data_IF_327113242546
#
_entry.id   IF_327113242546
#
_cell.length_a   1.000
_cell.length_b   1.000
_cell.length_c   1.000
_cell.angle_alpha   90.00
_cell.angle_beta   90.00
_cell.angle_gamma   90.00
#
_symmetry.space_group_name_H-M   'P 1'
#
loop_
_entity.id
_entity.type
_entity.pdbx_description
1 polymer ?
#
# COMPACT_ATOMS: atom_id res chain seq x y z
N UNK A 1 3.75 2.88 20.11
CA UNK A 1 4.74 1.87 20.11
C UNK A 1 5.79 1.97 19.99
N UNK A 2 7.52 2.04 20.49
CA UNK A 2 8.47 2.50 20.40
C UNK A 2 9.10 2.40 18.98
N UNK A 3 9.46 2.76 18.32
CA UNK A 3 10.23 2.36 16.92
C UNK A 3 10.92 0.97 17.07
N UNK A 4 11.86 1.82 18.52
CA UNK A 4 13.43 0.09 19.08
C UNK A 4 12.66 -0.77 19.26
N UNK A 5 11.25 -1.07 19.46
CA UNK A 5 10.43 -2.04 20.02
C UNK A 5 9.95 -2.72 18.94
N UNK A 6 9.42 -1.74 17.93
CA UNK A 6 8.53 -2.47 16.27
C UNK A 6 9.98 -3.02 15.59
N UNK A 7 10.90 -2.36 15.60
CA UNK A 7 11.81 -2.98 14.66
C UNK A 7 12.84 -4.42 15.26
N UNK A 8 12.51 -4.49 16.74
CA UNK A 8 12.58 -5.85 17.22
C UNK A 8 11.94 -6.58 17.61
N UNK A 9 10.82 -6.19 17.85
CA UNK A 9 8.96 -7.26 18.36
C UNK A 9 8.69 -8.12 16.99
N UNK A 10 7.87 -9.15 17.15
CA UNK A 10 7.91 -10.14 15.89
C UNK A 10 7.60 -9.31 14.45
N UNK A 11 7.93 -10.27 14.15
CA UNK A 11 7.26 -10.13 12.13
C UNK A 11 6.14 -9.32 11.86
N UNK A 12 6.13 -8.33 11.86
CA UNK A 12 4.40 -8.17 11.29
C UNK A 12 4.39 -7.23 9.54
N UNK A 13 4.81 -8.61 8.53
CA UNK A 13 4.19 -8.00 7.31
C UNK A 13 3.48 -7.23 6.57
N UNK A 14 1.78 -6.96 7.20
CA UNK A 14 1.12 -5.89 6.59
C UNK A 14 1.89 -4.48 6.90
N UNK A 15 2.56 -4.34 8.54
CA UNK A 15 3.15 -2.92 8.80
C UNK A 15 3.98 -2.67 8.06
N UNK A 16 4.97 -3.48 8.04
CA UNK A 16 5.96 -3.19 6.98
C UNK A 16 6.30 -2.79 5.98
N UNK A 17 4.81 -3.77 4.93
CA UNK A 17 4.19 -2.91 3.64
C UNK A 17 3.76 -1.76 3.72
N UNK A 18 3.05 -1.28 4.29
CA UNK A 18 2.35 0.08 4.63
C UNK A 18 3.82 0.95 4.74
N UNK A 19 4.64 0.96 6.10
CA UNK A 19 5.44 1.38 6.01
C UNK A 19 7.04 1.68 4.78
N UNK A 20 7.40 0.54 4.39
CA UNK A 20 7.90 0.54 2.89
C UNK A 20 6.99 0.83 1.52
N UNK A 21 5.76 1.12 1.95
CA UNK A 21 5.08 2.35 0.65
C UNK A 21 5.23 3.07 1.22
N UNK A 22 4.86 3.81 1.97
CA UNK A 22 5.09 5.21 2.50
C UNK A 22 4.88 5.46 3.99
N UNK A 23 5.98 5.70 4.88
CA UNK A 23 5.36 6.51 6.34
C UNK A 23 5.76 7.85 5.79
N UNK A 24 5.46 8.58 7.22
CA UNK A 24 5.66 10.16 7.09
C UNK A 24 6.45 10.08 8.69
N UNK A 25 7.05 11.41 9.25
CA UNK A 25 7.80 11.50 9.86
C UNK A 25 7.75 12.85 10.68
N UNK A 26 6.60 12.95 11.45
CA UNK A 26 6.14 14.13 12.20
C UNK A 26 6.21 14.23 13.62
N UNK A 27 6.28 15.35 14.07
CA UNK A 27 6.33 15.93 16.09
C UNK A 27 6.98 14.71 16.26
N UNK A 28 8.02 13.93 16.34
CA UNK A 28 9.11 12.73 17.06
C UNK A 28 8.14 11.54 16.70
N UNK A 29 6.92 11.45 15.59
CA UNK A 29 6.99 9.99 15.47
C UNK A 29 6.69 9.79 13.65
N UNK A 30 6.93 8.46 13.52
CA UNK A 30 7.02 8.03 12.45
C UNK A 30 5.29 7.53 12.40
N UNK A 31 4.34 7.28 11.40
CA UNK A 31 3.21 7.23 11.09
C UNK A 31 3.32 6.35 9.83
N UNK A 32 2.72 5.05 9.75
CA UNK A 32 1.91 4.50 8.79
C UNK A 32 0.59 4.69 8.93
N UNK A 33 0.02 4.66 7.18
CA UNK A 33 -1.00 5.80 7.22
C UNK A 33 -2.22 4.92 6.27
N UNK A 34 -2.93 4.32 6.16
CA UNK A 34 -4.47 3.92 5.42
C UNK A 34 -5.24 4.98 5.00
N UNK A 35 -5.40 5.22 3.86
CA UNK A 35 -6.22 6.35 3.12
C UNK A 35 -6.89 5.71 1.89
N UNK A 36 -8.64 5.63 1.75
CA UNK A 36 -9.17 6.10 0.87
C UNK A 36 -10.45 7.23 1.06
N UNK A 37 -11.01 6.96 -0.42
CA UNK A 37 -11.45 8.23 -0.66
C UNK A 37 -13.23 8.32 -0.78
N UNK A 38 -14.44 9.26 -0.97
CA UNK A 38 -15.64 8.25 -1.15
C UNK A 38 -15.67 8.31 -2.93
N UNK A 39 -16.09 7.35 -2.95
CA UNK A 39 -16.03 6.96 -4.76
C UNK A 39 -17.70 7.35 -5.00
N UNK A 40 -18.06 8.04 -6.44
CA UNK A 40 -19.31 8.00 -6.76
C UNK A 40 -19.79 6.50 -7.09
N UNK A 41 -19.27 5.51 -7.49
CA UNK A 41 -19.23 4.16 -8.25
C UNK A 41 -20.04 3.34 -6.27
N UNK A 42 -19.52 3.72 -5.71
CA UNK A 42 -19.90 3.02 -4.13
C UNK A 42 -21.01 3.69 -3.08
N UNK A 43 -22.26 3.86 -2.38
CA UNK A 43 -22.19 4.57 -1.30
C UNK A 43 -21.91 4.20 0.06
N UNK A 44 -21.73 4.34 1.15
CA UNK A 44 -21.25 3.67 2.30
C UNK A 44 -19.66 4.24 2.97
N UNK A 45 -19.17 5.26 2.31
CA UNK A 45 -17.99 5.81 2.76
C UNK A 45 -17.72 5.50 4.48
N UNK A 46 -19.10 6.14 5.31
CA UNK A 46 -18.42 6.60 6.38
C UNK A 46 -18.51 5.02 7.45
N UNK A 47 -19.71 4.40 6.48
CA UNK A 47 -20.18 3.15 7.49
C UNK A 47 -19.01 1.79 7.22
N UNK A 48 -17.88 2.17 5.75
CA UNK A 48 -17.23 1.37 5.82
C UNK A 48 -15.97 1.54 6.92
N UNK A 49 -16.04 2.65 7.20
CA UNK A 49 -14.79 2.54 8.19
C UNK A 49 -14.39 1.81 9.72
N UNK A 50 -15.50 1.43 9.91
CA UNK A 50 -15.09 0.80 11.01
C UNK A 50 -14.82 -1.09 10.57
N UNK A 51 -15.02 -0.99 9.70
CA UNK A 51 -14.82 -2.30 8.79
C UNK A 51 -13.55 -2.52 8.46
N UNK A 52 -12.96 -1.49 7.86
CA UNK A 52 -11.67 -1.46 7.47
C UNK A 52 -10.77 -1.17 8.46
N UNK A 53 -11.07 -0.13 9.55
CA UNK A 53 -10.14 -0.10 10.66
C UNK A 53 -10.06 -1.74 11.45
N UNK A 54 -11.02 -2.89 11.62
CA UNK A 54 -11.39 -3.87 11.83
C UNK A 54 -10.28 -4.67 10.99
N UNK A 55 -10.47 -4.56 9.81
CA UNK A 55 -9.34 -5.38 8.77
C UNK A 55 -8.08 -5.24 8.85
N UNK A 56 -7.58 -3.20 8.64
CA UNK A 56 -6.00 -3.37 9.30
C UNK A 56 -5.14 -4.08 10.35
N UNK A 57 -6.35 -3.95 11.39
CA UNK A 57 -5.83 -4.58 13.01
C UNK A 57 -5.82 -5.99 12.57
N UNK A 58 -6.60 -7.14 12.11
CA UNK A 58 -6.97 -7.85 11.97
C UNK A 58 -5.58 -8.49 11.37
N UNK A 59 -5.41 -8.13 10.11
CA UNK A 59 -3.70 -8.18 9.18
C UNK A 59 -2.43 -7.95 10.14
N UNK A 60 -2.71 -6.80 10.85
CA UNK A 60 -1.35 -6.51 12.00
C UNK A 60 -0.97 -7.11 12.82
N UNK A 61 0.31 -7.80 13.13
CA UNK A 61 0.84 -8.69 14.07
C UNK A 61 0.29 -7.63 15.65
N UNK A 62 0.51 -6.49 15.74
CA UNK A 62 -0.13 -5.65 16.43
C UNK A 62 -1.15 -4.96 16.19
N UNK A 63 -2.20 -4.58 17.13
CA UNK A 63 -3.99 -3.91 16.93
C UNK A 63 -3.21 -2.75 17.18
N UNK A 64 -2.49 -1.84 16.29
CA UNK A 64 -1.60 -0.69 16.84
C UNK A 64 -2.62 0.28 15.78
N UNK A 65 -3.45 0.53 15.27
CA UNK A 65 -4.27 1.32 14.07
C UNK A 65 -5.44 1.85 14.90
N UNK A 66 -5.56 2.99 14.46
CA UNK A 66 -6.45 4.17 15.16
C UNK A 66 -6.84 4.91 13.62
N UNK A 67 -8.14 5.37 14.07
CA UNK A 67 -9.05 6.51 13.60
C UNK A 67 -8.01 7.80 13.44
N UNK A 68 -7.61 8.30 12.39
CA UNK A 68 -6.97 9.71 12.25
C UNK A 68 -7.61 10.84 12.86
N UNK A 69 -7.09 11.54 13.78
CA UNK A 69 -7.39 12.91 13.48
C UNK A 69 -5.98 14.24 13.14
N UNK A 70 -6.51 14.24 12.14
CA UNK A 70 -5.43 15.00 11.12
C UNK A 70 -5.30 16.56 11.56
N UNK A 71 -5.96 16.87 12.54
CA UNK A 71 -6.08 18.61 13.48
C UNK A 71 -4.85 18.21 14.52
N UNK A 72 -4.58 16.92 15.24
CA UNK A 72 -3.27 16.18 16.10
C UNK A 72 -2.54 15.68 15.39
N UNK A 73 -2.27 14.93 14.44
CA UNK A 73 -1.40 14.22 13.90
C UNK A 73 -0.31 15.14 12.73
N UNK A 74 -0.84 16.30 12.04
CA UNK A 74 -0.86 16.50 11.14
C UNK A 74 -0.29 15.80 9.99
N UNK A 75 -1.08 14.19 9.47
CA UNK A 75 -0.87 14.03 8.89
C UNK A 75 -1.98 13.16 7.70
N UNK A 76 -2.31 13.46 6.92
CA UNK A 76 -3.36 12.80 5.65
C UNK A 76 -3.98 12.06 5.83
N UNK A 77 -4.90 11.11 5.62
CA UNK A 77 -5.13 9.96 5.83
C UNK A 77 -6.33 9.17 6.52
N UNK A 78 -7.19 8.19 6.98
CA UNK A 78 -8.37 8.15 7.09
C UNK A 78 -7.71 7.33 8.79
N UNK A 79 -6.96 6.80 8.59
CA UNK A 79 -6.30 5.58 9.71
C UNK A 79 -4.54 5.64 9.76
N UNK A 80 -4.45 5.69 11.02
CA UNK A 80 -2.74 5.88 11.41
C UNK A 80 -2.65 4.78 12.74
N UNK A 81 -1.12 3.81 12.17
CA UNK A 81 -0.58 3.76 13.24
C UNK A 81 0.62 4.39 13.80
N UNK A 82 0.92 4.96 15.12
CA UNK A 82 1.79 5.32 15.83
C UNK A 82 3.48 4.71 15.76
N UNK A 83 4.45 4.99 15.66
CA UNK A 83 5.29 4.91 16.80
C UNK A 83 6.22 5.77 16.60
N UNK A 84 6.36 6.22 18.19
CA UNK A 84 7.25 6.71 18.73
C UNK A 84 8.75 7.00 18.65
N UNK A 85 9.36 8.10 17.65
CA UNK A 85 10.45 7.81 17.38
C UNK A 85 11.87 7.96 18.38
N UNK A 86 11.73 7.18 19.59
CA UNK A 86 12.74 6.75 20.77
C UNK A 86 13.97 6.94 20.06
N UNK A 87 14.37 6.66 19.09
CA UNK A 87 15.48 6.28 18.31
C UNK A 87 16.47 7.51 17.45
N UNK A 88 15.43 8.52 17.38
CA UNK A 88 15.12 10.08 17.05
C UNK A 88 15.99 9.86 15.58
N UNK A 89 15.32 9.24 14.96
CA UNK A 89 16.04 8.40 12.97
C UNK A 89 14.92 9.22 12.82
N UNK A 90 16.28 9.99 11.09
CA UNK A 90 15.11 10.80 9.94
C UNK A 90 14.88 9.86 9.25
N UNK A 91 14.26 10.23 7.99
CA UNK A 91 13.76 9.41 7.08
C UNK A 91 14.62 8.68 6.18
N UNK A 92 15.45 8.94 6.13
CA UNK A 92 16.83 8.54 5.82
C UNK A 92 17.06 7.04 6.49
N UNK A 93 17.43 7.49 7.71
CA UNK A 93 17.77 6.14 9.00
C UNK A 93 16.94 5.08 8.83
N UNK A 94 15.55 5.74 9.45
CA UNK A 94 14.44 4.47 9.29
C UNK A 94 14.57 4.01 8.30
N UNK A 95 14.55 4.19 7.08
CA UNK A 95 14.24 3.83 5.87
C UNK A 95 15.24 2.73 5.72
N UNK A 96 16.53 3.23 5.84
CA UNK A 96 17.89 1.70 5.98
C UNK A 96 17.54 0.72 7.11
N UNK A 97 17.10 1.37 8.24
CA UNK A 97 16.72 0.28 9.20
C UNK A 97 15.82 -0.82 8.82
N UNK A 98 14.41 -0.11 8.33
CA UNK A 98 13.49 -0.69 7.61
C UNK A 98 13.74 -2.05 6.62
N UNK A 99 14.35 -1.07 5.83
CA UNK A 99 15.26 -2.25 4.83
C UNK A 99 15.89 -3.38 5.25
N UNK A 100 17.08 -3.02 6.21
CA UNK A 100 17.26 -4.24 6.77
C UNK A 100 16.44 -5.08 7.49
N UNK A 101 15.75 -4.78 7.90
CA UNK A 101 14.76 -5.77 8.80
C UNK A 101 14.40 -6.50 7.94
N UNK A 102 13.99 -5.86 6.60
CA UNK A 102 12.99 -6.82 5.18
C UNK A 102 14.22 -7.42 4.65
N UNK A 103 15.49 -7.23 4.65
CA UNK A 103 15.78 -8.19 4.09
C UNK A 103 16.84 -9.48 5.02
N UNK A 104 16.75 -9.51 6.16
CA UNK A 104 16.93 -10.38 7.25
C UNK A 104 16.41 -11.35 7.36
N UNK A 105 14.63 -11.02 6.37
CA UNK A 105 13.81 -11.58 7.23
C UNK A 105 13.07 -12.72 5.64
N UNK A 106 12.93 -14.04 6.28
CA UNK A 106 12.86 -14.77 5.36
C UNK A 106 11.65 -14.90 4.24
N UNK A 107 10.59 -14.28 4.43
CA UNK A 107 9.16 -13.63 3.69
C UNK A 107 9.84 -12.79 2.39
N UNK A 108 10.72 -11.99 3.24
CA UNK A 108 11.21 -11.21 2.42
C UNK A 108 12.57 -11.65 0.82
N UNK A 109 12.30 -13.52 1.01
CA UNK A 109 13.63 -13.92 0.12
C UNK A 109 12.63 -14.54 -1.06
N UNK A 110 13.62 -14.79 -2.26
CA UNK A 110 13.22 -15.53 -3.10
C UNK A 110 12.83 -16.76 -2.91
N UNK A 111 11.19 -17.70 -2.48
CA UNK A 111 10.50 -18.58 -2.72
C UNK A 111 10.79 -18.88 -4.40
N UNK A 112 12.17 -19.08 -5.13
CA UNK A 112 12.54 -19.79 -6.20
C UNK A 112 11.92 -21.41 -6.28
N UNK A 113 11.27 -22.33 -5.16
CA UNK A 113 10.80 -23.39 -5.05
C UNK A 113 9.26 -23.71 -5.44
N UNK A 114 8.76 -21.96 -5.19
CA UNK A 114 6.89 -21.89 -5.21
C UNK A 114 6.52 -21.56 -6.20
N UNK A 115 5.78 -21.71 -7.62
CA UNK A 115 5.06 -20.56 -8.09
C UNK A 115 3.85 -19.69 -7.21
N UNK A 116 3.99 -19.88 -6.51
CA UNK A 116 2.78 -19.10 -5.23
C UNK A 116 3.74 -17.91 -4.01
N UNK A 117 2.65 -16.98 -4.06
CA UNK A 117 2.98 -16.31 -2.99
C UNK A 117 2.55 -17.02 -1.65
N UNK A 118 3.75 -16.69 -0.50
CA UNK A 118 3.39 -16.93 0.59
C UNK A 118 2.42 -15.84 1.40
N UNK A 119 1.62 -16.74 2.67
CA UNK A 119 0.86 -15.42 3.36
C UNK A 119 1.05 -14.04 4.10
N UNK A 120 2.55 -14.39 4.00
CA UNK A 120 2.96 -12.97 4.54
C UNK A 120 3.46 -12.20 3.70
N UNK A 121 4.01 -13.18 2.19
CA UNK A 121 4.27 -12.01 1.12
C UNK A 121 2.93 -11.61 0.65
N UNK A 122 1.75 -11.78 0.67
CA UNK A 122 0.44 -11.49 0.54
C UNK A 122 0.13 -10.29 1.61
N UNK A 123 0.25 -10.49 2.85
CA UNK A 123 -0.01 -9.36 3.97
C UNK A 123 0.67 -8.52 3.50
N UNK A 124 2.05 -8.46 3.11
CA UNK A 124 3.24 -7.36 2.85
C UNK A 124 2.89 -6.90 1.60
N UNK A 125 2.44 -7.11 0.93
CA UNK A 125 1.85 -6.47 -0.18
C UNK A 125 0.53 -6.10 -0.35
N UNK A 126 -0.50 -6.62 0.54
CA UNK A 126 -1.70 -5.91 1.09
C UNK A 126 -1.34 -4.69 1.47
N UNK A 127 -0.24 -4.30 2.85
CA UNK A 127 -0.14 -3.20 3.10
C UNK A 127 0.50 -2.46 2.41
N UNK A 128 1.71 -2.72 1.59
CA UNK A 128 1.89 -2.08 0.58
C UNK A 128 1.05 -1.34 -0.44
N UNK A 129 0.40 -1.87 -1.36
CA UNK A 129 -0.05 -1.74 -2.40
C UNK A 129 -1.73 -0.68 -2.06
N UNK A 130 -2.33 -1.36 -0.86
CA UNK A 130 -3.61 -1.25 -0.46
C UNK A 130 -4.20 0.04 0.19
N UNK A 131 -2.70 -0.03 1.29
CA UNK A 131 -3.02 1.54 2.18
C UNK A 131 -3.21 2.05 1.87
N UNK A 132 -2.38 2.89 1.11
CA UNK A 132 -2.51 3.92 -0.04
C UNK A 132 -3.17 3.91 -1.50
N UNK A 133 -3.12 2.97 -1.96
CA UNK A 133 -3.55 2.14 -2.96
C UNK A 133 -4.84 3.14 -3.82
N UNK A 134 -5.29 3.50 -4.74
CA UNK A 134 -6.47 4.03 -5.31
C UNK A 134 -6.84 2.84 -6.55
N UNK A 135 -7.82 1.94 -6.73
CA UNK A 135 -8.57 1.51 -7.73
C UNK A 135 -8.77 2.86 -8.99
N UNK A 136 -8.15 2.88 -9.94
CA UNK A 136 -8.05 3.19 -11.22
C UNK A 136 -9.55 2.70 -12.25
N UNK A 137 -10.57 3.12 -12.22
CA UNK A 137 -11.84 2.65 -12.95
C UNK A 137 -12.02 2.53 -14.43
N UNK A 138 -10.74 2.82 -14.95
CA UNK A 138 -10.79 3.38 -16.38
C UNK A 138 -9.73 2.22 -17.28
N UNK A 139 -8.97 1.88 -16.01
CA UNK A 139 -7.93 1.19 -16.91
C UNK A 139 -7.04 -0.34 -15.86
N UNK A 140 -7.86 -0.58 -15.18
CA UNK A 140 -8.34 -1.79 -14.59
C UNK A 140 -6.48 -1.79 -13.44
N UNK A 141 -6.06 -0.84 -12.97
CA UNK A 141 -4.78 -0.85 -12.21
C UNK A 141 -5.51 -0.44 -10.37
N UNK A 142 -4.73 -1.09 -9.91
CA UNK A 142 -4.56 -0.67 -7.94
C UNK A 142 -3.39 -0.10 -7.86
N UNK A 143 -3.37 1.72 -7.92
CA UNK A 143 -2.35 2.66 -7.96
C UNK A 143 -1.58 3.17 -6.73
N UNK A 144 -0.64 3.16 -6.70
CA UNK A 144 0.22 3.90 -5.24
C UNK A 144 0.69 5.11 -6.01
N UNK A 145 0.60 6.16 -5.09
CA UNK A 145 1.86 7.19 -5.50
C UNK A 145 3.15 6.64 -5.10
N UNK A 146 4.32 6.63 -5.80
CA UNK A 146 5.64 7.02 -5.29
C UNK A 146 6.18 7.94 -4.88
N UNK A 147 6.72 8.04 -3.66
CA UNK A 147 7.73 8.95 -2.37
C UNK A 147 9.19 8.46 -2.62
N UNK A 148 10.19 9.12 -2.44
CA UNK A 148 11.54 9.21 -2.52
C UNK A 148 12.29 9.99 -1.23
N UNK A 149 12.26 9.48 0.16
CA UNK A 149 12.50 9.80 1.06
C UNK A 149 14.41 9.32 0.82
N UNK A 150 14.84 7.96 0.31
CA UNK A 150 15.73 7.70 0.38
C UNK A 150 16.40 7.50 -1.05
N UNK A 151 17.73 8.05 -1.36
CA UNK A 151 18.15 7.07 -2.91
C UNK A 151 17.77 5.60 -3.23
N UNK A 152 17.86 4.61 -1.64
CA UNK A 152 17.15 3.50 -1.83
C UNK A 152 16.05 3.21 -2.01
N UNK A 153 15.15 4.22 -2.47
CA UNK A 153 14.20 3.74 -2.29
C UNK A 153 13.43 3.62 -4.20
N UNK A 154 14.68 3.54 -5.14
CA UNK A 154 14.71 3.29 -6.64
C UNK A 154 14.71 1.65 -6.31
N UNK A 155 15.11 1.19 -5.39
CA UNK A 155 15.47 -0.52 -5.65
C UNK A 155 13.85 -1.13 -4.94
N UNK A 156 12.88 -0.02 -4.49
CA UNK A 156 12.04 -0.91 -4.39
C UNK A 156 11.33 -2.14 -5.59
N UNK A 157 11.54 -1.47 -7.06
CA UNK A 157 11.19 -2.51 -7.80
C UNK A 157 11.51 -3.80 -7.73
N UNK A 158 13.23 -3.59 -7.44
CA UNK A 158 13.90 -4.81 -7.60
C UNK A 158 13.07 -5.57 -6.56
N UNK A 159 12.94 -5.01 -5.51
CA UNK A 159 12.15 -5.81 -4.54
C UNK A 159 10.91 -6.73 -5.10
N UNK A 160 9.88 -5.70 -5.46
CA UNK A 160 8.67 -6.13 -5.62
C UNK A 160 8.63 -7.29 -7.03
N UNK A 161 9.72 -7.25 -7.90
CA UNK A 161 9.60 -8.33 -8.59
C UNK A 161 10.35 -9.45 -8.38
N UNK A 162 11.80 -9.23 -7.88
CA UNK A 162 12.84 -10.54 -7.81
C UNK A 162 12.22 -10.75 -6.35
N UNK A 163 11.67 -10.70 -5.40
CA UNK A 163 11.72 -10.87 -3.98
C UNK A 163 9.98 -11.40 -3.83
N UNK A 164 9.02 -10.78 -4.73
CA UNK A 164 7.97 -11.09 -4.30
C UNK A 164 6.84 -11.91 -5.31
N UNK A 165 7.77 -11.96 -6.52
CA UNK A 165 7.67 -12.84 -7.78
C UNK A 165 6.27 -12.17 -8.50
N UNK A 166 6.57 -11.10 -8.57
CA UNK A 166 5.53 -10.39 -9.10
C UNK A 166 5.79 -10.32 -10.60
N UNK A 167 5.26 -11.05 -11.78
CA UNK A 167 5.18 -10.97 -12.93
C UNK A 167 5.70 -9.64 -13.43
N UNK A 168 6.40 -9.45 -13.94
CA UNK A 168 6.82 -7.50 -14.57
C UNK A 168 5.69 -7.05 -15.53
N UNK A 169 5.34 -7.95 -16.47
CA UNK A 169 3.58 -7.34 -17.19
C UNK A 169 2.62 -7.18 -16.27
N UNK A 170 2.54 -7.87 -14.98
CA UNK A 170 1.67 -7.29 -14.03
C UNK A 170 1.90 -5.88 -13.45
N UNK A 171 3.02 -5.53 -13.48
CA UNK A 171 3.13 -3.93 -13.32
C UNK A 171 3.42 -3.19 -13.63
N UNK A 172 3.20 -1.86 -13.70
CA UNK A 172 3.02 -0.57 -14.58
C UNK A 172 3.40 0.41 -13.68
N UNK A 173 4.82 1.01 -14.08
CA UNK A 173 5.22 2.35 -13.44
C UNK A 173 5.03 3.64 -14.68
N UNK A 174 4.18 5.03 -13.81
CA UNK A 174 3.74 5.84 -14.69
C UNK A 174 4.46 7.12 -14.49
N UNK A 175 5.72 7.76 -15.04
CA UNK A 175 6.37 8.46 -14.31
C UNK A 175 5.28 10.10 -15.08
N UNK A 176 4.77 10.96 -13.71
CA UNK A 176 4.13 11.35 -13.67
C UNK A 176 4.62 12.48 -14.32
N UNK A 177 6.35 13.10 -14.01
CA UNK A 177 7.12 13.97 -13.85
C UNK A 177 6.90 14.07 -15.81
N UNK A 178 7.46 13.07 -15.76
CA UNK A 178 7.49 13.14 -17.78
C UNK A 178 6.54 13.65 -18.80
N UNK A 179 5.39 13.87 -17.85
CA UNK A 179 4.28 14.16 -18.31
C UNK A 179 3.99 15.92 -18.68
N UNK A 180 3.44 16.61 -19.74
CA UNK A 180 3.35 17.65 -20.42
C UNK A 180 3.13 18.44 -19.27
N UNK A 181 1.64 18.34 -18.97
CA UNK A 181 1.24 18.91 -17.72
C UNK A 181 2.22 19.12 -16.59
N UNK A 182 3.28 18.44 -16.44
CA UNK A 182 3.77 18.33 -15.15
C UNK A 182 5.49 19.49 -15.29
N UNK A 183 5.40 19.70 -16.55
CA UNK A 183 6.86 20.10 -17.54
C UNK A 183 5.60 21.67 -17.44
N UNK A 184 4.78 22.11 -17.55
CA UNK A 184 4.17 22.96 -17.69
C UNK A 184 3.69 23.94 -16.61
N UNK A 185 3.57 22.89 -15.12
CA UNK A 185 3.28 23.12 -14.08
C UNK A 185 1.64 23.49 -13.54
N UNK A 186 1.49 22.64 -14.51
CA UNK A 186 -0.48 22.65 -14.68
C UNK A 186 -0.61 21.82 -13.39
N UNK A 187 -0.14 20.92 -13.37
CA UNK A 187 -0.46 19.53 -12.38
C UNK A 187 0.71 18.55 -12.26
N UNK A 188 1.62 18.88 -10.78
CA UNK A 188 2.48 18.13 -10.44
C UNK A 188 2.49 16.79 -9.56
N UNK A 189 1.67 15.84 -10.04
CA UNK A 189 1.87 14.98 -9.67
C UNK A 189 3.15 14.21 -9.41
N UNK A 190 3.28 12.99 -8.45
CA UNK A 190 4.16 12.05 -8.07
C UNK A 190 3.93 10.78 -9.29
N UNK A 191 5.23 9.80 -9.69
CA UNK A 191 4.84 8.95 -10.28
C UNK A 191 4.45 8.10 -9.35
N UNK A 192 3.49 6.94 -10.32
CA UNK A 192 3.08 6.64 -9.85
C UNK A 192 3.23 4.84 -9.65
N UNK A 193 3.45 3.64 -8.90
CA UNK A 193 3.59 2.34 -8.83
C UNK A 193 1.83 1.70 -9.27
N UNK A 194 1.95 0.77 -10.23
CA UNK A 194 0.61 0.54 -10.86
C UNK A 194 0.81 -1.14 -10.88
N UNK A 195 -0.52 -1.83 -10.39
CA UNK A 195 -0.26 -3.47 -10.28
C UNK A 195 -2.05 -3.83 -11.00
N UNK A 196 -1.76 -4.58 -11.66
CA UNK A 196 -2.85 -4.90 -13.09
C UNK A 196 -4.06 -5.45 -11.70
N UNK A 197 -5.23 -5.23 -11.52
CA UNK A 197 -6.03 -4.65 -10.46
C UNK A 197 -6.93 -6.47 -10.52
N UNK A 198 -6.90 -6.83 -11.71
CA UNK A 198 -7.38 -8.42 -12.03
C UNK A 198 -6.33 -9.64 -11.31
N UNK A 199 -5.03 -9.27 -11.64
CA UNK A 199 -3.57 -10.02 -11.27
C UNK A 199 -3.87 -9.69 -9.33
N UNK A 200 -4.16 -8.95 -9.02
CA UNK A 200 -4.05 -8.15 -7.52
C UNK A 200 -5.38 -8.99 -6.78
N UNK A 201 -5.89 -9.20 -7.31
CA UNK A 201 -7.31 -9.72 -6.70
C UNK A 201 -6.92 -11.28 -6.77
N UNK A 202 -7.17 -11.82 -7.86
CA UNK A 202 -6.59 -13.25 -7.81
C UNK A 202 -5.33 -13.72 -6.94
N UNK A 203 -4.52 -13.53 -6.90
CA UNK A 203 -3.54 -13.54 -6.34
C UNK A 203 -3.52 -13.09 -4.38
N UNK A 204 -3.98 -11.62 -4.60
CA UNK A 204 -3.91 -11.45 -2.65
C UNK A 204 -5.12 -10.95 -2.06
N UNK A 205 -5.90 -10.27 -3.09
CA UNK A 205 -7.63 -9.53 -2.50
C UNK A 205 -7.65 -8.67 -1.97
N UNK A 206 -8.61 -8.03 -1.59
CA UNK A 206 -8.78 -6.79 -1.64
C UNK A 206 -9.08 -6.45 0.69
N UNK A 207 -8.68 -6.07 1.39
CA UNK A 207 -8.82 -5.81 2.48
C UNK A 207 -9.77 -5.09 2.77
N UNK A 208 -10.24 -4.04 2.37
CA UNK A 208 -10.94 -2.45 1.95
C UNK A 208 -12.16 -3.77 1.79
N UNK A 209 -13.14 -3.36 2.09
CA UNK A 209 -14.22 -3.83 1.58
C UNK A 209 -15.30 -2.64 0.94
N UNK A 210 -14.85 -1.78 0.68
CA UNK A 210 -15.51 -0.37 0.03
C UNK A 210 -14.90 -0.48 -0.98
N UNK A 211 -13.05 -0.83 -1.34
CA UNK A 211 -12.76 -0.90 -2.36
C UNK A 211 -12.91 -2.27 -3.52
N UNK A 212 -13.29 -3.04 -2.72
CA UNK A 212 -13.98 -4.61 -3.37
C UNK A 212 -15.15 -3.96 -4.08
N UNK A 213 -16.01 -3.26 -3.40
CA UNK A 213 -17.26 -3.00 -4.19
C UNK A 213 -16.97 -1.99 -5.65
N UNK A 214 -15.95 -0.91 -5.16
CA UNK A 214 -15.59 -0.47 -6.61
C UNK A 214 -15.13 -1.39 -7.79
N UNK A 215 -14.34 -2.34 -7.19
CA UNK A 215 -13.80 -3.26 -8.28
C UNK A 215 -14.97 -3.99 -8.39
N UNK A 216 -15.72 -4.73 -7.81
CA UNK A 216 -16.60 -5.21 -8.62
C UNK A 216 -17.26 -3.75 -9.58
N UNK A 217 -17.24 -3.04 -9.90
CA UNK A 217 -18.24 -2.05 -10.92
C UNK A 217 -16.70 -1.98 -11.97
N UNK A 218 -15.94 -1.95 -11.54
CA UNK A 218 -14.65 -2.17 -12.83
C UNK A 218 -14.83 -3.27 -13.94
N UNK A 219 -15.28 -4.40 -13.04
CA UNK A 219 -15.28 -5.96 -13.69
C UNK A 219 -16.61 -6.30 -14.46
N UNK A 220 -17.45 -5.65 -13.75
CA UNK A 220 -18.65 -5.90 -14.24
C UNK A 220 -19.27 -5.57 -15.65
N UNK A 221 -18.51 -4.62 -16.50
CA UNK A 221 -19.08 -4.30 -18.29
C UNK A 221 -18.47 -5.63 -18.99
N UNK A 222 -16.74 -6.40 -18.28
CA UNK A 222 -16.45 -7.65 -18.55
C UNK A 222 -17.19 -8.61 -18.47
N UNK A 223 -17.82 -8.88 -17.31
CA UNK A 223 -18.55 -9.83 -17.22
C UNK A 223 -19.65 -9.75 -17.63
N UNK A 224 -20.63 -8.94 -18.02
CA UNK A 224 -21.56 -8.72 -18.98
C UNK A 224 -21.02 -9.31 -20.48
N UNK A 225 -20.17 -8.67 -20.75
CA UNK A 225 -19.54 -9.05 -21.77
C UNK A 225 -19.53 -10.74 -22.46
N UNK A 226 -18.47 -10.88 -21.56
CA UNK A 226 -18.40 -12.40 -21.32
C UNK A 226 -19.57 -13.05 -21.42
N UNK A 227 -20.48 -12.70 -20.70
CA UNK A 227 -21.99 -13.68 -20.41
C UNK A 227 -22.69 -13.40 -21.42
N UNK A 228 -22.26 -12.71 -22.57
CA UNK A 228 -23.21 -12.20 -23.69
C UNK A 228 -24.63 -11.36 -23.07
N UNK A 229 -24.62 -10.74 -22.30
CA UNK A 229 -25.73 -9.57 -21.93
C UNK A 229 -25.51 -8.44 -21.77
N UNK A 230 -26.04 -7.92 -23.18
CA UNK A 230 -26.17 -6.37 -23.69
C UNK A 230 -26.88 -5.57 -22.55
N UNK A 231 -26.27 -4.39 -21.78
CA UNK A 231 -27.44 -3.70 -20.92
C UNK A 231 -27.93 -2.74 -21.49
#
# INVERSE_FOLDING_TARGET
MLVSRFLNDNIDPFNLGVLLSRFQIKNGCIYGVCSYKTSKFTPGYEESKARVLNALNTLSAHQIWQSNQESVTKVKGTFVFILENDLNLDENAFYKKLLNLLIDNDFFNRSHLINSMTPNQKRFLSGFFESRGSIDTQRNFLTSDHFFHSPLEFNKFYYLIDLFTIPSEALNFNFRELQPEYAQGINQRNAQFRIYLDWYLYHIGLFNPYKARIAEHVFRPLLLMIMGITS
#
